data_IF_992781703283
#
_entry.id   IF_992781703283
#
_cell.length_a   1.000
_cell.length_b   1.000
_cell.length_c   1.000
_cell.angle_alpha   90.00
_cell.angle_beta   90.00
_cell.angle_gamma   90.00
#
_symmetry.space_group_name_H-M   'P 1'
#
loop_
_entity.id
_entity.type
_entity.pdbx_description
1 polymer ?
#
# COMPACT_ATOMS: atom_id res chain seq x y z
N UNK A 1 36.91 -12.97 -18.89
CA UNK A 1 35.21 -12.36 -19.98
C UNK A 1 34.71 -11.75 -19.00
N UNK A 2 34.68 -10.39 -18.80
CA UNK A 2 34.28 -9.42 -17.85
C UNK A 2 32.39 -9.73 -18.24
N UNK A 3 31.88 -10.31 -17.47
CA UNK A 3 29.92 -10.41 -17.50
C UNK A 3 29.51 -9.13 -17.44
N UNK A 4 28.76 -8.91 -18.97
CA UNK A 4 27.93 -8.11 -19.46
C UNK A 4 26.51 -7.53 -18.23
N UNK A 5 27.05 -7.83 -17.71
CA UNK A 5 25.79 -7.83 -16.54
C UNK A 5 26.13 -6.61 -15.90
N UNK A 6 26.76 -6.25 -15.61
CA UNK A 6 26.95 -4.50 -15.21
C UNK A 6 25.89 -3.52 -15.49
N UNK A 7 25.13 -3.42 -14.53
CA UNK A 7 24.35 -2.54 -14.29
C UNK A 7 24.20 -1.12 -14.45
N UNK A 8 23.78 0.00 -14.64
CA UNK A 8 24.05 1.45 -14.84
C UNK A 8 24.65 1.46 -13.49
N UNK A 9 25.44 2.74 -13.64
CA UNK A 9 26.53 3.25 -12.36
C UNK A 9 25.37 3.29 -11.76
N UNK A 10 24.01 4.24 -12.44
CA UNK A 10 23.09 4.28 -11.67
C UNK A 10 22.81 3.49 -10.48
N UNK A 11 22.16 2.19 -11.36
CA UNK A 11 21.40 1.17 -10.79
C UNK A 11 23.01 0.25 -9.85
N UNK A 12 24.16 0.68 -9.61
CA UNK A 12 25.10 0.07 -8.84
C UNK A 12 24.87 1.24 -8.25
N UNK A 13 24.60 2.14 -8.15
CA UNK A 13 24.60 2.92 -6.95
C UNK A 13 23.20 3.04 -5.55
N UNK A 14 22.25 2.36 -6.41
CA UNK A 14 21.07 1.70 -5.77
C UNK A 14 19.64 2.91 -6.61
N UNK A 15 19.86 3.48 -7.74
CA UNK A 15 19.01 4.33 -8.24
C UNK A 15 18.54 3.15 -9.10
N UNK A 16 16.98 2.93 -9.15
CA UNK A 16 16.34 2.02 -9.87
C UNK A 16 15.68 2.52 -11.12
N UNK A 17 15.32 2.40 -11.97
CA UNK A 17 14.02 2.75 -13.08
C UNK A 17 13.24 3.87 -12.05
N UNK A 18 12.62 3.11 -11.60
CA UNK A 18 11.30 3.97 -11.67
C UNK A 18 11.65 5.28 -10.40
N UNK A 19 12.93 5.53 -10.27
CA UNK A 19 13.11 6.90 -9.44
C UNK A 19 13.63 7.64 -10.57
N UNK A 20 13.87 7.24 -12.06
CA UNK A 20 13.92 8.23 -12.97
C UNK A 20 12.68 8.68 -13.52
N UNK A 21 11.63 8.29 -13.36
CA UNK A 21 10.44 8.55 -13.82
C UNK A 21 10.31 9.74 -13.93
N UNK A 22 9.69 10.80 -15.18
CA UNK A 22 9.82 12.39 -14.82
C UNK A 22 8.74 12.45 -14.59
N UNK A 23 8.86 13.84 -13.69
CA UNK A 23 7.37 14.16 -12.77
C UNK A 23 6.34 14.50 -13.93
N UNK A 24 6.48 14.70 -15.28
CA UNK A 24 5.11 15.06 -16.40
C UNK A 24 4.52 13.70 -16.55
N UNK A 25 5.71 12.46 -16.21
CA UNK A 25 4.74 11.21 -16.45
C UNK A 25 3.82 11.14 -15.30
N UNK A 26 4.21 11.32 -14.35
CA UNK A 26 3.84 10.83 -13.19
C UNK A 26 2.11 11.63 -13.11
N UNK A 27 2.52 12.88 -13.33
CA UNK A 27 1.21 14.28 -13.45
C UNK A 27 0.18 13.32 -14.19
N UNK A 28 0.71 13.04 -15.37
CA UNK A 28 0.15 12.44 -16.79
C UNK A 28 -0.75 11.04 -16.34
N UNK A 29 0.09 9.98 -15.90
CA UNK A 29 -0.74 8.92 -15.96
C UNK A 29 -0.88 8.41 -14.30
N UNK A 30 -0.51 8.78 -13.46
CA UNK A 30 -1.01 8.58 -11.90
C UNK A 30 -1.80 9.06 -11.52
N UNK A 31 -2.43 10.85 -11.81
CA UNK A 31 -3.31 11.26 -11.26
C UNK A 31 -4.24 11.74 -11.55
N UNK A 32 -5.45 11.23 -11.29
CA UNK A 32 -6.71 10.71 -11.88
C UNK A 32 -7.40 12.37 -12.65
N UNK A 33 -8.74 12.36 -13.24
CA UNK A 33 -8.79 13.24 -13.39
C UNK A 33 -9.98 14.55 -12.59
N UNK A 34 -10.59 13.78 -11.75
CA UNK A 34 -11.19 14.44 -10.18
C UNK A 34 -9.85 14.78 -9.12
N UNK A 35 -9.09 14.31 -9.32
CA UNK A 35 -7.86 14.67 -8.88
C UNK A 35 -7.78 15.80 -9.09
N UNK A 36 -7.28 15.96 -10.10
CA UNK A 36 -6.62 17.07 -10.87
C UNK A 36 -7.43 18.21 -11.08
N UNK A 37 -8.78 17.42 -11.41
CA UNK A 37 -9.86 18.70 -11.15
C UNK A 37 -9.99 19.69 -9.85
N UNK A 38 -9.84 18.79 -8.99
CA UNK A 38 -9.66 19.33 -7.20
C UNK A 38 -8.74 20.32 -6.82
N UNK A 39 -7.52 19.61 -7.14
CA UNK A 39 -5.88 20.13 -7.43
C UNK A 39 -6.16 22.05 -7.98
N UNK A 40 -6.75 21.62 -8.76
CA UNK A 40 -6.34 22.90 -10.25
C UNK A 40 -5.53 22.41 -11.16
N UNK A 41 -5.25 24.06 -11.99
CA UNK A 41 -3.84 23.46 -12.79
C UNK A 41 -2.71 23.22 -12.33
N UNK A 42 -1.71 22.56 -12.79
CA UNK A 42 -0.50 22.46 -12.21
C UNK A 42 -0.10 24.17 -12.54
N UNK A 43 1.10 24.76 -11.74
CA UNK A 43 1.97 25.98 -11.70
C UNK A 43 3.08 25.10 -11.59
N UNK A 44 3.39 26.36 -11.62
CA UNK A 44 5.47 26.33 -11.10
C UNK A 44 6.09 25.58 -10.08
N UNK A 45 6.62 24.87 -10.81
CA UNK A 45 7.78 23.81 -9.53
C UNK A 45 8.97 23.63 -9.22
N UNK A 46 9.27 23.28 -7.63
CA UNK A 46 10.89 23.77 -7.58
C UNK A 46 11.01 22.45 -7.04
N UNK A 47 12.20 21.91 -8.12
CA UNK A 47 13.14 21.36 -6.86
C UNK A 47 14.15 21.05 -6.43
N UNK A 48 14.23 20.14 -5.56
CA UNK A 48 15.23 20.36 -4.28
C UNK A 48 15.58 18.86 -3.88
N UNK A 49 16.81 18.72 -3.48
CA UNK A 49 17.31 17.52 -2.33
C UNK A 49 17.27 17.65 -1.17
N UNK A 50 16.99 16.95 -0.27
CA UNK A 50 16.69 16.71 1.25
C UNK A 50 17.28 15.26 2.12
N UNK A 51 17.74 15.75 3.57
CA UNK A 51 18.51 14.85 3.76
C UNK A 51 18.03 14.53 5.84
N UNK A 52 16.63 15.32 5.09
CA UNK A 52 15.87 15.21 6.92
C UNK A 52 14.69 14.68 6.83
N UNK A 53 14.63 14.07 7.91
CA UNK A 53 13.12 13.31 8.24
C UNK A 53 11.62 14.51 8.30
N UNK A 54 11.96 15.73 8.52
CA UNK A 54 10.76 16.44 8.16
C UNK A 54 10.71 17.03 7.04
N UNK A 55 9.28 17.44 7.21
CA UNK A 55 8.55 17.77 6.26
C UNK A 55 8.12 19.56 6.08
N UNK A 56 7.57 19.74 4.76
CA UNK A 56 7.22 21.36 5.08
C UNK A 56 6.59 22.02 5.94
N UNK A 57 5.60 20.81 6.32
CA UNK A 57 4.37 21.17 6.87
C UNK A 57 4.02 19.50 7.61
N UNK A 58 2.93 19.69 8.40
CA UNK A 58 2.76 18.03 9.05
C UNK A 58 1.87 17.31 8.03
N UNK A 59 2.40 16.05 7.87
CA UNK A 59 1.89 14.95 7.18
C UNK A 59 3.12 14.93 5.93
N UNK A 60 3.99 15.83 5.63
CA UNK A 60 4.99 16.31 4.64
C UNK A 60 6.08 15.32 5.30
N UNK A 61 6.33 14.82 6.16
CA UNK A 61 7.46 14.06 6.80
C UNK A 61 7.73 12.92 6.13
N UNK A 62 9.34 11.77 5.72
CA UNK A 62 9.65 10.84 5.48
C UNK A 62 10.49 10.49 6.33
N UNK A 63 10.34 8.75 6.49
CA UNK A 63 10.94 8.09 7.57
C UNK A 63 12.36 7.48 7.83
N UNK A 64 12.88 7.66 9.05
CA UNK A 64 14.37 6.65 9.13
C UNK A 64 13.90 5.29 9.84
N UNK A 65 13.91 4.47 9.14
CA UNK A 65 13.91 2.97 9.61
C UNK A 65 15.46 2.22 9.47
N UNK A 66 16.64 2.55 8.70
CA UNK A 66 17.15 1.78 9.24
C UNK A 66 17.97 2.24 10.18
N UNK A 67 17.43 3.18 11.40
CA UNK A 67 18.35 3.54 12.33
C UNK A 67 19.37 4.16 12.04
N UNK A 68 20.49 4.55 11.17
CA UNK A 68 21.33 4.69 10.99
C UNK A 68 22.11 5.99 11.98
N UNK A 69 23.39 5.55 12.28
CA UNK A 69 23.72 6.40 13.20
C UNK A 69 25.01 7.42 12.10
N UNK A 70 24.61 8.91 12.09
CA UNK A 70 25.55 9.40 11.43
C UNK A 70 26.13 10.65 12.46
N UNK A 71 27.39 10.44 12.55
CA UNK A 71 28.07 10.65 13.48
C UNK A 71 28.16 10.95 15.18
N UNK A 72 28.21 9.10 14.81
CA UNK A 72 27.76 8.38 16.98
C UNK A 72 27.16 8.67 17.94
N UNK A 73 26.13 10.22 17.19
CA UNK A 73 24.83 9.59 18.05
C UNK A 73 23.51 9.24 16.73
N UNK A 74 22.98 9.03 17.20
CA UNK A 74 21.62 8.16 16.58
C UNK A 74 20.52 9.79 15.82
N UNK A 75 21.03 10.20 14.80
CA UNK A 75 20.54 11.25 14.18
C UNK A 75 19.36 10.70 13.72
N UNK A 76 18.21 10.60 14.58
CA UNK A 76 16.71 10.22 14.15
C UNK A 76 16.24 11.28 12.94
N UNK A 77 16.71 12.54 12.97
CA UNK A 77 16.01 13.54 12.18
C UNK A 77 16.57 13.80 10.68
N UNK A 78 18.14 12.46 10.42
CA UNK A 78 18.42 12.75 9.06
C UNK A 78 17.96 11.51 8.54
N UNK A 79 18.39 11.25 7.07
CA UNK A 79 18.07 10.43 6.24
C UNK A 79 19.43 9.77 6.17
N UNK A 80 19.28 8.48 5.84
CA UNK A 80 20.51 7.96 4.85
C UNK A 80 21.04 8.47 3.76
N UNK A 81 20.31 8.41 3.17
CA UNK A 81 20.53 8.50 1.53
C UNK A 81 19.58 9.93 1.26
N UNK A 82 19.85 10.98 0.80
CA UNK A 82 18.95 11.97 0.36
C UNK A 82 17.98 11.72 -0.64
N UNK A 83 17.00 12.53 -1.13
CA UNK A 83 16.12 12.64 -1.58
C UNK A 83 15.51 13.39 -2.17
N UNK A 84 15.01 13.31 -3.68
CA UNK A 84 14.29 14.14 -4.27
C UNK A 84 13.15 14.97 -4.05
N UNK A 85 12.35 15.67 -3.72
CA UNK A 85 11.58 16.44 -3.78
C UNK A 85 11.55 17.54 -4.89
N UNK A 86 10.10 17.28 -6.03
CA UNK A 86 9.55 18.01 -6.85
C UNK A 86 7.94 18.74 -5.77
N UNK A 87 8.31 20.22 -5.89
CA UNK A 87 7.19 20.79 -5.24
C UNK A 87 6.26 21.29 -6.13
N UNK A 88 5.34 21.35 -6.48
CA UNK A 88 4.16 22.28 -7.65
C UNK A 88 3.61 22.71 -6.70
N UNK A 89 3.44 24.22 -7.42
CA UNK A 89 1.89 25.17 -6.88
C UNK A 89 0.80 24.44 -7.56
N UNK A 90 -0.55 24.06 -6.99
CA UNK A 90 -1.86 24.04 -8.15
C UNK A 90 -2.67 25.26 -7.50
N UNK A 91 -3.57 25.36 -7.95
CA UNK A 91 -4.41 26.31 -7.79
C UNK A 91 -5.33 26.13 -6.67
N UNK A 92 -5.78 24.77 -6.29
CA UNK A 92 -6.27 25.28 -5.06
C UNK A 92 -5.24 24.28 -3.44
N UNK A 93 -3.92 24.20 -3.42
CA UNK A 93 -3.20 23.60 -2.99
C UNK A 93 -1.29 23.31 -3.53
N UNK A 94 -0.82 22.00 -3.33
CA UNK A 94 0.58 21.62 -3.67
C UNK A 94 0.24 20.10 -4.36
N UNK A 95 1.22 20.16 -5.00
CA UNK A 95 1.29 19.01 -5.98
C UNK A 95 2.82 18.40 -5.35
N UNK A 96 3.17 17.50 -5.00
CA UNK A 96 4.76 16.85 -4.42
C UNK A 96 4.98 15.63 -4.91
N UNK A 97 5.91 15.47 -5.70
CA UNK A 97 6.68 14.26 -5.70
C UNK A 97 7.87 13.99 -4.80
N UNK A 98 7.93 12.78 -4.05
CA UNK A 98 9.35 12.53 -3.51
C UNK A 98 9.70 11.09 -4.48
N UNK A 99 11.00 11.53 -4.03
CA UNK A 99 11.70 10.07 -4.88
C UNK A 99 13.18 9.69 -3.93
N UNK A 100 13.13 8.46 -3.64
CA UNK A 100 14.76 7.79 -3.34
C UNK A 100 15.57 6.99 -4.22
N UNK A 101 16.30 6.45 -3.70
CA UNK A 101 16.66 5.35 -5.09
C UNK A 101 15.80 4.10 -5.10
N UNK A 102 14.58 4.30 -4.71
CA UNK A 102 13.76 2.36 -4.76
C UNK A 102 12.26 2.90 -5.11
N UNK A 103 12.45 4.27 -4.61
CA UNK A 103 10.79 4.49 -4.51
C UNK A 103 10.20 5.72 -5.11
N UNK A 104 9.43 6.06 -5.33
CA UNK A 104 8.19 7.53 -5.76
C UNK A 104 7.47 7.06 -5.09
N UNK A 105 6.71 8.44 -4.78
CA UNK A 105 5.58 8.85 -3.83
C UNK A 105 5.49 10.46 -4.32
N UNK A 106 3.97 10.24 -5.14
CA UNK A 106 3.19 11.44 -5.54
C UNK A 106 1.76 11.74 -4.56
N UNK A 107 1.77 12.93 -4.17
CA UNK A 107 1.17 13.40 -3.11
C UNK A 107 0.71 14.31 -3.56
N UNK A 108 -1.15 15.05 -3.55
CA UNK A 108 -2.26 15.64 -3.99
C UNK A 108 -2.16 15.99 -2.70
N UNK A 109 -2.05 17.91 -2.25
CA UNK A 109 -2.63 18.17 -0.74
C UNK A 109 -3.29 19.87 -1.56
N UNK A 110 -4.71 19.18 -0.55
CA UNK A 110 -5.42 20.78 -1.14
C UNK A 110 -5.93 21.89 0.61
N UNK A 111 -5.81 22.94 -0.36
CA UNK A 111 -6.13 23.66 0.68
C UNK A 111 -4.90 24.99 0.95
N UNK A 112 -4.72 25.76 2.13
CA UNK A 112 -3.68 26.63 1.39
C UNK A 112 -2.20 26.64 2.08
N UNK A 113 -1.64 26.51 1.13
CA UNK A 113 -0.16 26.11 2.27
C UNK A 113 0.25 27.55 2.98
N UNK A 114 0.24 28.58 2.38
CA UNK A 114 0.98 29.63 3.35
C UNK A 114 0.35 29.72 4.46
N UNK A 115 -0.64 29.16 4.80
CA UNK A 115 -2.25 29.53 6.32
C UNK A 115 -1.94 27.84 6.79
N UNK A 116 -1.02 27.04 6.22
CA UNK A 116 -0.93 25.65 7.27
C UNK A 116 -1.94 25.02 7.36
N UNK A 117 -2.97 24.97 6.13
CA UNK A 117 -3.74 24.62 6.38
C UNK A 117 -4.37 23.49 5.26
N UNK A 118 -3.00 22.18 5.28
CA UNK A 118 -2.94 21.84 3.51
C UNK A 118 -3.83 20.21 3.72
N UNK A 119 -4.36 19.31 3.48
CA UNK A 119 -4.88 18.42 3.69
C UNK A 119 -4.66 17.06 2.67
N UNK A 120 -3.76 16.51 2.69
CA UNK A 120 -3.57 15.47 1.71
C UNK A 120 -4.72 14.45 1.10
N UNK A 121 -5.04 15.11 0.14
CA UNK A 121 -6.22 14.33 -0.50
C UNK A 121 -5.94 13.14 -1.40
N UNK A 122 -4.70 13.19 -1.89
CA UNK A 122 -4.16 12.44 -3.00
C UNK A 122 -2.60 11.67 -2.88
N UNK A 123 -2.41 10.24 -2.30
CA UNK A 123 -1.25 9.73 -2.44
C UNK A 123 -1.20 8.24 -3.57
N UNK A 124 -0.22 8.01 -4.42
CA UNK A 124 0.29 7.44 -5.49
C UNK A 124 1.58 6.78 -5.09
N UNK A 125 2.18 5.59 -4.92
CA UNK A 125 3.56 4.84 -4.70
C UNK A 125 3.53 3.92 -5.47
N UNK A 126 4.77 3.68 -6.05
CA UNK A 126 5.83 2.32 -6.83
C UNK A 126 6.91 2.45 -6.41
N UNK A 127 7.44 1.38 -5.76
CA UNK A 127 8.50 0.85 -5.03
C UNK A 127 8.98 -0.01 -5.79
N UNK A 128 10.29 -0.35 -5.79
CA UNK A 128 11.47 -1.25 -6.36
C UNK A 128 11.41 -2.11 -5.31
N UNK A 129 10.95 -3.42 -5.19
CA UNK A 129 10.89 -4.41 -4.17
C UNK A 129 12.55 -5.42 -4.15
N UNK A 130 13.61 -4.90 -5.36
CA UNK A 130 14.63 -5.57 -5.41
C UNK A 130 15.54 -5.94 -3.92
N UNK A 131 15.60 -5.34 -2.77
CA UNK A 131 15.97 -5.44 -1.42
C UNK A 131 15.15 -5.86 -0.11
N UNK A 132 13.82 -6.50 -0.44
CA UNK A 132 12.93 -6.51 0.03
C UNK A 132 13.52 -7.80 0.94
N UNK A 133 12.97 -8.15 2.33
CA UNK A 133 13.78 -9.10 2.91
C UNK A 133 15.02 -8.85 3.49
N UNK A 134 15.58 -7.75 3.49
CA UNK A 134 17.42 -7.32 3.43
C UNK A 134 16.93 -5.71 4.30
N UNK A 135 17.92 -5.27 4.91
CA UNK A 135 18.51 -4.60 6.26
C UNK A 135 18.22 -3.40 4.73
N UNK A 136 18.80 -2.95 3.92
CA UNK A 136 18.33 -2.21 2.46
C UNK A 136 17.35 -2.04 2.50
N UNK A 137 16.25 -2.56 2.71
CA UNK A 137 14.77 -2.27 2.56
C UNK A 137 14.40 -0.83 2.87
N UNK A 138 14.92 -0.74 4.34
CA UNK A 138 14.80 0.18 4.95
C UNK A 138 15.69 1.30 4.88
N UNK A 139 16.34 1.44 4.03
CA UNK A 139 17.34 2.50 3.40
C UNK A 139 16.33 3.64 2.89
N UNK A 140 15.25 3.09 2.13
CA UNK A 140 13.86 3.76 1.62
C UNK A 140 13.47 4.67 2.41
N UNK A 141 13.46 6.17 2.54
CA UNK A 141 12.66 7.10 3.37
C UNK A 141 11.20 7.23 3.29
N UNK A 142 11.13 6.93 2.56
CA UNK A 142 9.49 6.50 1.89
C UNK A 142 8.53 5.70 2.50
N UNK A 143 9.36 4.98 2.85
CA UNK A 143 8.07 3.63 3.58
C UNK A 143 8.44 3.48 5.32
N UNK A 144 6.93 3.62 5.54
CA UNK A 144 6.38 3.86 6.83
C UNK A 144 6.36 2.92 8.03
N UNK A 145 7.25 1.62 7.30
CA UNK A 145 7.00 0.33 8.27
C UNK A 145 8.50 -0.56 7.42
N UNK A 146 8.93 -1.50 8.68
CA UNK A 146 9.83 -1.92 8.19
C UNK A 146 9.73 -2.88 7.49
N UNK A 147 10.43 -3.28 5.92
CA UNK A 147 10.56 -3.93 4.91
C UNK A 147 11.91 -5.48 5.08
N UNK A 148 12.69 -5.23 6.37
CA UNK A 148 13.93 -6.18 6.06
C UNK A 148 13.59 -7.72 6.69
N UNK A 149 12.07 -7.89 7.05
CA UNK A 149 12.06 -9.14 7.43
C UNK A 149 11.89 -10.29 6.14
N UNK A 150 12.75 -10.94 6.49
CA UNK A 150 12.81 -12.11 4.80
C UNK A 150 11.56 -12.90 4.38
N UNK A 151 11.15 -13.07 5.77
CA UNK A 151 10.16 -14.18 5.35
C UNK A 151 8.78 -13.10 5.04
N UNK A 152 8.82 -12.11 5.30
CA UNK A 152 7.40 -11.40 5.76
C UNK A 152 7.71 -10.53 3.81
N UNK A 153 8.79 -10.19 3.67
CA UNK A 153 8.78 -9.30 2.41
C UNK A 153 9.40 -9.72 1.29
N UNK A 154 9.74 -11.15 1.69
CA UNK A 154 10.07 -12.21 0.42
C UNK A 154 10.13 -11.50 -0.97
N UNK A 155 10.92 -11.39 -2.03
CA UNK A 155 10.70 -11.23 -3.31
C UNK A 155 10.12 -11.69 -4.21
N UNK A 156 9.66 -11.98 -5.19
CA UNK A 156 9.04 -13.10 -6.16
C UNK A 156 9.79 -13.83 -6.38
N UNK A 157 9.32 -15.57 -6.11
CA UNK A 157 10.64 -16.45 -6.00
C UNK A 157 9.66 -17.60 -7.22
N UNK A 158 10.71 -18.51 -7.95
CA UNK A 158 9.93 -19.68 -8.64
C UNK A 158 11.39 -20.90 -8.06
N UNK A 159 10.45 -21.99 -7.30
CA UNK A 159 11.23 -22.94 -7.28
C UNK A 159 12.12 -22.71 -5.70
N UNK A 160 11.62 -22.05 -4.86
CA UNK A 160 12.81 -21.14 -3.55
C UNK A 160 13.65 -20.08 -4.06
N UNK A 161 14.18 -19.86 -5.49
CA UNK A 161 14.68 -19.12 -5.66
C UNK A 161 14.39 -18.04 -6.16
N UNK A 162 14.58 -16.20 -5.94
CA UNK A 162 14.31 -15.12 -6.45
C UNK A 162 14.13 -15.08 -7.89
N UNK A 163 13.23 -15.02 -8.46
CA UNK A 163 12.68 -14.89 -9.91
C UNK A 163 13.60 -13.74 -10.83
N UNK A 164 14.55 -13.76 -11.48
CA UNK A 164 14.68 -13.04 -12.22
C UNK A 164 13.92 -12.05 -13.49
N UNK A 165 12.87 -11.33 -12.35
CA UNK A 165 12.05 -10.32 -12.69
C UNK A 165 11.97 -9.28 -12.04
N UNK A 166 12.17 -8.05 -12.48
CA UNK A 166 11.86 -6.53 -11.59
C UNK A 166 10.78 -6.41 -11.26
N UNK A 167 10.11 -6.07 -9.81
CA UNK A 167 9.06 -5.99 -9.58
C UNK A 167 8.76 -4.25 -8.47
N UNK A 168 7.36 -4.12 -8.84
CA UNK A 168 7.40 -2.45 -8.44
C UNK A 168 6.03 -2.88 -7.23
N UNK A 169 6.06 -2.76 -5.81
CA UNK A 169 5.24 -2.68 -4.82
C UNK A 169 4.22 -1.17 -5.41
N UNK A 170 2.93 -1.73 -5.47
CA UNK A 170 1.85 -0.07 -5.41
C UNK A 170 1.47 0.19 -4.70
N UNK A 171 1.31 1.16 -3.91
CA UNK A 171 0.26 1.79 -2.82
C UNK A 171 -0.57 3.20 -3.52
N UNK A 172 -1.76 2.95 -3.22
CA UNK A 172 -2.86 4.19 -3.69
C UNK A 172 -3.89 4.47 -2.24
N UNK A 173 -4.38 6.56 -2.04
CA UNK A 173 -4.84 6.82 -0.92
C UNK A 173 -5.51 7.70 -1.54
N UNK A 174 -6.95 8.13 -1.63
CA UNK A 174 -7.34 9.13 -2.24
C UNK A 174 -8.50 9.57 -1.21
N UNK A 175 -9.41 10.89 -0.85
CA UNK A 175 -9.95 11.35 -0.19
C UNK A 175 -10.62 12.79 -0.97
N UNK A 176 -11.88 13.20 -0.69
CA UNK A 176 -12.23 14.29 -0.97
C UNK A 176 -11.72 15.42 0.25
N UNK A 177 -11.93 16.25 -0.11
CA UNK A 177 -11.04 17.51 0.82
C UNK A 177 -12.31 17.60 2.19
N UNK A 178 -12.19 17.75 3.43
CA UNK A 178 -12.73 17.92 4.64
C UNK A 178 -13.84 16.52 4.86
N UNK A 179 -13.75 15.16 4.18
CA UNK A 179 -14.66 14.67 4.45
C UNK A 179 -13.80 13.00 5.36
N UNK A 180 -12.84 13.52 5.90
CA UNK A 180 -12.04 12.49 7.00
C UNK A 180 -13.13 12.20 7.89
N UNK A 181 -13.02 11.44 8.68
CA UNK A 181 -13.65 11.32 9.94
C UNK A 181 -13.37 12.40 11.08
N UNK A 182 -12.00 12.23 11.40
CA UNK A 182 -11.84 13.63 12.32
C UNK A 182 -11.94 14.60 11.45
N UNK A 183 -12.27 15.21 10.67
CA UNK A 183 -12.36 16.60 10.11
C UNK A 183 -14.04 16.70 10.25
N UNK A 184 -14.74 15.55 9.52
CA UNK A 184 -15.72 15.73 9.36
C UNK A 184 -17.09 15.94 10.57
N UNK A 185 -16.64 14.40 11.41
CA UNK A 185 -17.31 14.38 12.38
C UNK A 185 -16.31 14.79 13.66
N UNK A 186 -15.46 14.72 13.78
CA UNK A 186 -14.70 15.42 15.01
C UNK A 186 -14.17 14.37 15.65
N UNK A 187 -13.90 12.85 15.01
CA UNK A 187 -13.94 11.85 15.37
C UNK A 187 -12.15 11.41 15.21
N UNK A 188 -11.14 11.09 15.52
CA UNK A 188 -10.17 11.26 15.62
C UNK A 188 -9.62 9.73 15.94
N UNK A 189 -10.22 9.10 16.73
CA UNK A 189 -10.40 7.73 17.48
C UNK A 189 -11.02 6.95 15.85
N UNK A 190 -12.01 7.19 15.75
CA UNK A 190 -13.04 6.08 15.14
C UNK A 190 -11.88 6.37 13.77
N UNK A 191 -11.30 6.93 13.00
CA UNK A 191 -10.56 7.92 11.94
C UNK A 191 -9.70 6.58 12.22
N UNK A 192 -8.82 6.69 13.53
CA UNK A 192 -7.79 5.37 13.62
C UNK A 192 -8.02 4.07 13.85
N UNK A 193 -9.30 3.99 14.16
CA UNK A 193 -9.50 2.03 14.23
C UNK A 193 -10.22 2.40 12.29
N UNK A 194 -10.73 2.89 12.16
CA UNK A 194 -11.22 3.14 10.76
C UNK A 194 -9.97 2.76 9.75
N UNK A 195 -8.88 3.48 9.66
CA UNK A 195 -7.74 3.50 9.39
C UNK A 195 -6.65 2.07 9.75
N UNK A 196 -6.43 1.72 10.92
CA UNK A 196 -5.96 0.57 11.35
C UNK A 196 -6.07 -0.26 12.35
N UNK A 197 -7.53 -0.76 12.01
CA UNK A 197 -8.45 -1.77 12.87
C UNK A 197 -7.73 -3.11 13.95
N UNK A 198 -6.50 -3.46 13.45
CA UNK A 198 -5.35 -4.38 14.02
C UNK A 198 -4.90 -3.94 15.10
N UNK A 199 -4.84 -2.40 15.48
CA UNK A 199 -3.83 -1.76 16.38
C UNK A 199 -4.95 -2.04 17.75
N UNK A 200 -5.96 -2.58 17.50
CA UNK A 200 -7.43 -2.57 18.79
C UNK A 200 -7.58 -3.74 18.86
N UNK A 201 -7.18 -5.05 18.61
CA UNK A 201 -7.84 -6.58 18.60
C UNK A 201 -7.12 -6.89 20.43
N UNK A 202 -5.87 -6.07 21.21
CA UNK A 202 -5.98 -6.11 21.91
C UNK A 202 -6.33 -5.48 23.48
N UNK A 203 -7.76 -4.95 22.86
CA UNK A 203 -8.56 -4.04 23.52
C UNK A 203 -9.87 -4.51 22.59
N UNK A 204 -10.33 -5.77 23.45
CA UNK A 204 -11.55 -5.89 22.88
C UNK A 204 -13.19 -5.33 22.89
N UNK A 205 -13.43 -4.41 23.97
CA UNK A 205 -13.92 -3.99 24.47
C UNK A 205 -13.93 -2.32 23.44
N UNK A 206 -12.83 -1.73 23.75
CA UNK A 206 -13.03 -0.86 22.62
C UNK A 206 -13.11 -1.03 21.09
N UNK A 207 -12.23 -2.12 20.50
CA UNK A 207 -12.60 -2.81 19.47
C UNK A 207 -14.20 -2.92 18.78
N UNK A 208 -14.92 -3.18 20.16
CA UNK A 208 -16.30 -3.97 19.75
C UNK A 208 -17.17 -2.14 19.68
N UNK A 209 -16.54 -1.28 20.50
CA UNK A 209 -17.21 -0.04 20.67
C UNK A 209 -17.21 0.55 19.27
N UNK A 210 -16.13 0.68 18.43
CA UNK A 210 -15.87 1.32 17.41
C UNK A 210 -16.54 0.41 16.23
N UNK A 211 -16.30 -1.01 16.56
CA UNK A 211 -17.07 -1.95 15.50
C UNK A 211 -18.60 -1.92 14.97
N UNK A 212 -19.48 -1.33 16.72
CA UNK A 212 -20.87 -1.05 16.41
C UNK A 212 -21.09 -0.60 15.52
N UNK A 213 -20.14 0.94 15.72
CA UNK A 213 -20.22 2.12 14.87
C UNK A 213 -20.17 1.84 13.41
N UNK A 214 -19.03 1.84 12.92
CA UNK A 214 -18.76 1.35 11.54
C UNK A 214 -19.40 0.44 10.55
N UNK A 215 -19.96 -0.79 11.63
CA UNK A 215 -21.14 -1.74 10.90
C UNK A 215 -22.24 -0.90 10.62
N UNK A 216 -22.74 -0.22 11.16
CA UNK A 216 -23.95 0.87 10.51
C UNK A 216 -23.91 2.05 9.66
N UNK A 217 -22.04 2.30 9.69
CA UNK A 217 -22.06 3.41 8.62
C UNK A 217 -21.91 3.13 6.98
N UNK A 218 -21.66 1.75 6.87
CA UNK A 218 -21.53 1.19 5.76
C UNK A 218 -19.67 1.81 4.98
N UNK A 219 -19.22 2.31 5.58
CA UNK A 219 -17.65 2.44 5.50
C UNK A 219 -16.56 1.25 5.02
N UNK A 220 -15.96 1.22 4.01
CA UNK A 220 -14.73 0.15 4.17
C UNK A 220 -13.56 0.02 5.65
N UNK A 221 -13.30 -0.80 6.11
CA UNK A 221 -11.94 -0.65 6.65
C UNK A 221 -10.77 0.04 5.59
N UNK A 222 -9.83 0.77 6.11
CA UNK A 222 -9.39 1.84 5.43
C UNK A 222 -9.92 3.08 4.90
N UNK A 223 -10.80 2.68 4.54
CA UNK A 223 -11.43 4.32 4.21
C UNK A 223 -11.99 5.68 5.47
N UNK A 224 -10.85 6.18 5.42
CA UNK A 224 -10.93 7.43 6.39
C UNK A 224 -12.04 8.48 5.86
N UNK A 225 -11.77 8.79 4.41
CA UNK A 225 -12.89 9.60 4.21
C UNK A 225 -13.45 9.21 3.06
N UNK A 226 -14.49 9.90 2.61
CA UNK A 226 -15.09 9.59 1.05
C UNK A 226 -13.92 9.71 0.20
N UNK A 227 -13.91 8.82 -1.05
CA UNK A 227 -12.92 8.28 -1.71
C UNK A 227 -13.30 9.28 -3.32
N UNK A 228 -12.31 9.42 -4.56
CA UNK A 228 -12.71 10.14 -5.61
C UNK A 228 -12.73 8.36 -6.47
N UNK A 229 -14.23 8.49 -6.93
CA UNK A 229 -14.69 7.43 -7.82
C UNK A 229 -13.61 6.92 -8.65
N UNK A 230 -13.30 8.10 -9.57
CA UNK A 230 -12.07 7.56 -10.12
C UNK A 230 -11.36 7.11 -10.10
N UNK A 231 -10.48 7.24 -8.79
CA UNK A 231 -9.18 6.90 -8.49
C UNK A 231 -9.16 5.04 -8.23
N UNK A 232 -10.14 4.53 -7.93
CA UNK A 232 -10.24 3.43 -7.75
C UNK A 232 -10.71 2.22 -9.14
N UNK A 233 -10.58 3.22 -9.81
CA UNK A 233 -11.76 2.56 -11.38
C UNK A 233 -10.03 2.77 -12.33
N UNK A 234 -9.01 4.16 -12.10
CA UNK A 234 -7.95 4.14 -12.75
C UNK A 234 -7.16 3.53 -12.15
N UNK A 235 -6.69 3.28 -11.27
CA UNK A 235 -5.72 3.11 -10.27
C UNK A 235 -4.45 2.11 -10.91
N UNK A 236 -5.10 1.39 -10.96
CA UNK A 236 -4.37 -0.08 -11.88
C UNK A 236 -3.88 0.02 -13.19
N UNK A 237 -5.02 0.80 -13.49
CA UNK A 237 -4.08 1.42 -15.18
C UNK A 237 -3.03 2.27 -15.12
N UNK A 238 -2.85 2.90 -14.13
CA UNK A 238 -1.88 4.41 -13.68
C UNK A 238 -0.59 3.62 -13.50
N UNK A 239 -1.02 2.30 -12.69
CA UNK A 239 0.50 1.71 -11.83
C UNK A 239 0.75 0.86 -12.98
N UNK A 240 0.42 0.27 -13.93
CA UNK A 240 0.27 -0.50 -15.35
C UNK A 240 1.07 -0.17 -15.96
N UNK A 241 0.82 1.33 -16.44
CA UNK A 241 1.53 2.68 -17.29
C UNK A 241 2.82 3.24 -17.09
N UNK A 242 2.57 3.26 -15.78
CA UNK A 242 4.37 3.68 -15.20
C UNK A 242 4.95 2.47 -14.66
N UNK A 243 4.68 1.43 -14.80
CA UNK A 243 5.81 0.33 -14.40
C UNK A 243 6.13 -0.17 -16.27
N UNK A 244 5.25 -0.31 -17.15
CA UNK A 244 5.76 -0.35 -18.05
C UNK A 244 6.76 1.00 -18.69
N UNK A 245 6.48 1.86 -18.65
CA UNK A 245 6.94 3.04 -18.85
C UNK A 245 8.57 2.68 -18.33
N UNK A 246 8.69 2.43 -17.02
CA UNK A 246 9.83 2.39 -16.09
C UNK A 246 10.44 0.71 -16.80
N UNK A 247 10.05 0.20 -17.44
CA UNK A 247 10.50 -1.20 -18.36
C UNK A 247 10.27 -2.25 -16.93
N UNK A 248 9.45 -2.07 -16.07
CA UNK A 248 9.23 -3.38 -14.89
C UNK A 248 8.43 -4.84 -15.46
N UNK A 249 8.70 -5.65 -15.18
CA UNK A 249 7.91 -6.92 -15.54
C UNK A 249 6.78 -7.25 -15.28
N UNK A 250 7.17 -7.15 -13.72
CA UNK A 250 5.33 -7.29 -12.85
C UNK A 250 5.13 -5.73 -11.56
N UNK A 251 4.13 -6.02 -11.40
CA UNK A 251 3.13 -4.94 -10.08
C UNK A 251 2.93 -5.71 -9.38
N UNK A 252 3.16 -5.70 -8.06
CA UNK A 252 2.81 -6.28 -6.58
C UNK A 252 2.14 -5.47 -5.15
N UNK A 253 1.27 -6.28 -4.73
CA UNK A 253 0.58 -5.71 -3.83
C UNK A 253 0.78 -6.16 -2.46
N UNK A 254 0.34 -5.30 -1.60
CA UNK A 254 0.33 -5.75 -0.28
C UNK A 254 -0.61 -5.32 0.06
N UNK A 255 -1.98 -6.05 0.01
CA UNK A 255 -3.54 -5.51 0.45
C UNK A 255 -4.05 -5.72 1.67
N UNK A 256 -3.82 -4.69 2.37
CA UNK A 256 -4.38 -5.35 3.76
C UNK A 256 -6.09 -5.24 4.16
N UNK A 257 -6.69 -5.55 3.41
CA UNK A 257 -8.07 -5.65 3.56
C UNK A 257 -8.99 -6.71 2.35
N UNK A 258 -9.96 -7.00 2.73
CA UNK A 258 -10.74 -7.87 1.67
C UNK A 258 -11.24 -7.01 0.37
N UNK A 259 -11.45 -6.17 0.56
CA UNK A 259 -12.13 -5.69 -0.68
C UNK A 259 -11.13 -5.08 -1.68
N UNK A 260 -10.12 -4.52 -0.87
CA UNK A 260 -8.69 -4.50 -1.89
C UNK A 260 -8.27 -5.32 -2.70
N UNK A 261 -8.04 -7.20 -1.93
CA UNK A 261 -7.80 -8.16 -2.48
C UNK A 261 -8.69 -8.23 -3.59
N UNK A 262 -10.00 -8.43 -3.36
CA UNK A 262 -10.98 -8.39 -4.43
C UNK A 262 -10.72 -7.39 -5.65
N UNK A 263 -10.62 -6.19 -5.36
CA UNK A 263 -9.86 -5.37 -6.57
C UNK A 263 -8.97 -5.71 -6.85
N UNK A 264 -8.00 -6.08 -6.63
CA UNK A 264 -6.85 -6.47 -7.29
C UNK A 264 -7.08 -8.08 -7.81
N UNK A 265 -7.76 -9.04 -7.82
CA UNK A 265 -8.12 -9.99 -8.01
C UNK A 265 -8.75 -10.15 -9.37
N UNK A 266 -9.97 -8.66 -9.32
CA UNK A 266 -10.88 -8.51 -10.60
C UNK A 266 -10.22 -8.02 -11.81
N UNK A 267 -8.53 -7.33 -11.61
CA UNK A 267 -7.77 -6.52 -11.98
C UNK A 267 -6.88 -7.74 -12.99
N UNK A 268 -6.69 -9.18 -12.84
CA UNK A 268 -5.59 -10.23 -13.02
C UNK A 268 -4.52 -10.15 -12.47
N UNK A 269 -4.69 -9.79 -11.34
CA UNK A 269 -4.03 -9.93 -9.94
C UNK A 269 -3.65 -11.87 -9.89
N UNK A 270 -2.84 -12.65 -9.05
CA UNK A 270 -2.86 -13.70 -8.80
C UNK A 270 -1.94 -13.85 -7.64
N UNK A 271 -2.33 -14.49 -6.24
CA UNK A 271 -1.71 -14.95 -5.18
C UNK A 271 -0.37 -15.54 -5.44
N UNK A 272 0.58 -15.27 -4.59
CA UNK A 272 2.11 -15.52 -4.68
C UNK A 272 2.11 -16.23 -4.15
N UNK A 273 1.40 -16.62 -2.90
CA UNK A 273 1.79 -17.68 -1.66
C UNK A 273 -0.05 -18.62 -2.01
N UNK A 274 0.02 -19.85 -2.39
CA UNK A 274 -0.88 -21.01 -2.29
C UNK A 274 -1.92 -21.34 -0.88
N UNK A 275 -1.25 -21.01 0.08
CA UNK A 275 -1.31 -20.92 1.48
C UNK A 275 -2.68 -19.90 1.67
N UNK A 276 -1.86 -18.42 1.13
CA UNK A 276 -2.65 -17.27 1.19
C UNK A 276 -4.11 -17.43 0.55
N UNK A 277 -3.65 -18.09 -0.70
CA UNK A 277 -5.60 -18.29 -1.12
C UNK A 277 -6.12 -19.07 -0.88
N UNK A 278 -5.49 -20.42 -0.19
CA UNK A 278 -6.88 -21.35 0.08
C UNK A 278 -7.27 -20.68 1.74
N UNK A 279 -6.23 -19.72 2.55
CA UNK A 279 -6.92 -19.10 3.56
C UNK A 279 -8.09 -17.78 3.28
N UNK A 280 -7.93 -17.66 1.97
CA UNK A 280 -8.87 -16.67 1.31
C UNK A 280 -10.07 -17.08 1.10
N UNK A 281 -9.90 -17.99 0.06
CA UNK A 281 -10.95 -19.12 -0.19
C UNK A 281 -12.01 -19.34 0.92
N UNK A 282 -11.18 -19.77 1.89
CA UNK A 282 -11.93 -20.65 3.33
C UNK A 282 -12.76 -19.27 3.58
N UNK A 283 -12.36 -17.65 3.89
CA UNK A 283 -12.94 -16.68 4.61
C UNK A 283 -14.17 -16.64 3.12
N UNK A 284 -13.95 -16.70 2.04
CA UNK A 284 -15.37 -16.32 1.08
C UNK A 284 -15.96 -17.05 1.40
N UNK A 285 -15.81 -18.51 1.63
CA UNK A 285 -16.74 -19.73 1.56
C UNK A 285 -17.52 -19.28 2.79
N UNK A 286 -16.85 -19.04 3.98
CA UNK A 286 -17.18 -18.71 5.54
C UNK A 286 -18.47 -17.38 5.51
N UNK A 287 -18.36 -16.70 4.58
CA UNK A 287 -18.92 -15.15 3.97
C UNK A 287 -20.14 -15.69 3.26
N UNK A 288 -20.23 -16.46 2.13
CA UNK A 288 -20.89 -16.80 1.56
C UNK A 288 -22.05 -17.52 2.45
N UNK A 289 -21.85 -18.15 3.74
CA UNK A 289 -22.56 -19.65 4.43
C UNK A 289 -23.18 -18.31 5.00
N UNK A 290 -23.48 -17.34 5.64
CA UNK A 290 -23.79 -16.52 6.50
C UNK A 290 -25.00 -16.11 5.57
N UNK A 291 -26.13 -17.29 5.82
CA UNK A 291 -27.25 -17.46 4.61
C UNK A 291 -28.88 -16.67 5.46
N UNK A 292 -28.54 -15.67 6.19
CA UNK A 292 -29.78 -15.16 6.85
C UNK A 292 -29.98 -13.79 6.72
N UNK A 293 -29.10 -12.62 6.04
CA UNK A 293 -29.09 -11.60 5.78
C UNK A 293 -27.53 -11.47 4.71
N UNK A 294 -28.41 -10.35 4.02
CA UNK A 294 -27.32 -9.91 2.35
C UNK A 294 -26.48 -8.81 3.12
N UNK A 295 -25.12 -9.47 3.62
CA UNK A 295 -24.25 -8.64 4.15
C UNK A 295 -23.81 -7.60 3.12
N UNK A 296 -23.64 -6.35 3.41
CA UNK A 296 -23.23 -5.59 2.20
C UNK A 296 -21.69 -5.78 1.98
N UNK A 297 -20.91 -5.30 0.93
CA UNK A 297 -19.33 -5.68 0.65
C UNK A 297 -18.72 -4.88 2.10
N UNK A 298 -19.31 -3.45 2.86
CA UNK A 298 -18.45 -2.71 3.09
C UNK A 298 -18.39 -4.38 4.65
N UNK A 299 -19.79 -4.50 5.52
CA UNK A 299 -19.83 -5.22 6.58
C UNK A 299 -19.34 -6.72 6.19
N UNK A 300 -18.77 -7.29 4.84
CA UNK A 300 -18.20 -8.40 4.86
C UNK A 300 -16.69 -8.01 5.18
N UNK A 301 -16.35 -7.18 4.57
CA UNK A 301 -14.72 -6.61 4.87
C UNK A 301 -14.57 -6.09 6.48
N UNK A 302 -15.84 -5.49 7.23
CA UNK A 302 -15.42 -5.53 8.91
C UNK A 302 -15.63 -7.52 9.23
N UNK A 303 -16.27 -7.64 8.64
CA UNK A 303 -16.30 -9.20 9.48
C UNK A 303 -14.98 -9.92 9.38
N UNK A 304 -13.82 -9.52 8.55
CA UNK A 304 -12.77 -10.26 8.56
C UNK A 304 -12.20 -9.68 9.48
N UNK A 305 -12.26 -8.69 9.93
CA UNK A 305 -11.48 -7.80 11.51
C UNK A 305 -11.63 -8.44 12.46
N UNK A 306 -13.51 -8.68 12.80
CA UNK A 306 -13.84 -9.31 13.57
C UNK A 306 -13.28 -10.97 14.20
N UNK A 307 -12.98 -11.25 12.86
CA UNK A 307 -12.02 -12.46 13.22
C UNK A 307 -10.75 -12.71 13.97
N UNK A 308 -10.17 -11.24 14.11
CA UNK A 308 -8.70 -11.45 14.70
C UNK A 308 -9.15 -11.50 16.05
N UNK A 309 -10.58 -10.80 16.59
CA UNK A 309 -10.85 -11.30 18.00
C UNK A 309 -10.90 -12.87 18.74
N UNK A 310 -10.42 -12.98 20.05
CA UNK A 310 -10.76 -13.80 20.15
C UNK A 310 -12.26 -14.14 20.28
N UNK A 311 -12.82 -15.65 20.54
CA UNK A 311 -14.17 -15.64 20.56
C UNK A 311 -14.70 -15.44 21.79
N UNK A 312 -13.85 -15.74 22.37
CA UNK A 312 -14.33 -15.44 23.98
C UNK A 312 -14.63 -13.90 24.43
N UNK A 313 -14.05 -13.19 23.73
CA UNK A 313 -14.44 -11.88 23.47
C UNK A 313 -15.26 -10.88 23.10
N UNK A 314 -15.88 -11.71 22.38
CA UNK A 314 -17.26 -11.36 21.58
C UNK A 314 -18.04 -11.63 22.61
N UNK A 315 -19.05 -9.97 22.24
CA UNK A 315 -20.53 -10.27 22.90
C UNK A 315 -21.60 -10.91 22.18
N UNK A 316 -22.45 -11.97 22.93
CA UNK A 316 -22.97 -12.73 22.47
C UNK A 316 -24.13 -12.39 21.51
N UNK A 317 -24.28 -10.97 20.88
CA UNK A 317 -25.08 -10.53 19.80
C UNK A 317 -23.77 -10.40 18.34
N UNK A 318 -22.71 -10.39 19.17
CA UNK A 318 -21.43 -10.77 17.60
C UNK A 318 -21.02 -12.30 17.37
N UNK A 319 -21.27 -13.02 18.36
CA UNK A 319 -20.48 -14.55 18.45
C UNK A 319 -21.17 -15.39 17.13
N UNK A 320 -22.26 -15.16 16.84
CA UNK A 320 -22.73 -15.80 15.84
C UNK A 320 -22.08 -15.49 14.50
N UNK A 321 -21.36 -14.20 14.47
CA UNK A 321 -20.33 -13.97 13.32
C UNK A 321 -19.27 -13.97 13.21
N UNK A 322 -19.01 -15.04 14.24
CA UNK A 322 -17.31 -15.68 14.32
C UNK A 322 -16.96 -16.93 13.75
N UNK A 323 -16.46 -16.91 12.46
CA UNK A 323 -16.14 -18.24 11.77
C UNK A 323 -14.69 -18.59 12.01
N UNK A 324 -14.23 -18.40 13.23
CA UNK A 324 -12.81 -18.76 13.52
C UNK A 324 -11.42 -18.84 12.51
N UNK A 325 -11.51 -17.57 11.57
CA UNK A 325 -10.39 -17.79 10.51
C UNK A 325 -10.17 -16.28 10.32
N UNK A 326 -8.90 -16.26 10.94
CA UNK A 326 -8.20 -14.63 11.09
C UNK A 326 -7.98 -14.42 9.48
N UNK A 327 -8.25 -12.90 9.81
CA UNK A 327 -7.84 -12.37 8.26
C UNK A 327 -6.29 -12.56 7.74
N UNK A 328 -5.88 -12.94 6.94
CA UNK A 328 -3.89 -12.79 6.52
C UNK A 328 -3.64 -11.55 6.59
N UNK A 329 -3.76 -10.83 6.84
CA UNK A 329 -3.00 -9.82 7.20
C UNK A 329 -2.59 -8.80 8.21
N UNK A 330 -1.58 -9.30 9.21
CA UNK A 330 -1.50 -9.06 10.37
C UNK A 330 -0.39 -8.72 10.65
N UNK A 331 0.26 -6.94 10.02
CA UNK A 331 1.37 -6.44 10.51
C UNK A 331 1.99 -6.45 12.34
N UNK A 332 1.10 -6.99 12.83
CA UNK A 332 1.19 -6.55 14.77
C UNK A 332 1.41 -8.15 15.15
N UNK A 333 1.58 -8.89 14.69
CA UNK A 333 2.08 -10.63 15.17
C UNK A 333 3.21 -11.39 14.72
N UNK A 334 3.87 -11.87 15.76
CA UNK A 334 5.47 -12.04 15.61
C UNK A 334 5.81 -13.06 14.61
N UNK A 335 4.82 -13.79 13.97
CA UNK A 335 4.97 -15.29 13.71
C UNK A 335 4.27 -14.85 12.25
N UNK A 336 4.15 -13.29 11.69
CA UNK A 336 2.74 -13.44 10.57
C UNK A 336 3.29 -13.44 9.24
N UNK A 337 2.95 -13.32 8.40
CA UNK A 337 3.05 -13.06 6.58
C UNK A 337 2.53 -12.37 5.94
N UNK A 338 2.76 -11.15 5.49
CA UNK A 338 2.34 -10.37 4.53
C UNK A 338 1.17 -11.15 3.23
N UNK A 339 -0.01 -10.72 2.96
CA UNK A 339 -0.51 -11.66 1.72
C UNK A 339 0.06 -10.62 0.61
N UNK A 340 0.33 -11.63 -0.19
CA UNK A 340 1.64 -10.70 -1.52
C UNK A 340 0.31 -11.26 -2.99
N UNK A 341 -0.27 -10.17 -3.63
CA UNK A 341 -1.35 -10.76 -4.82
C UNK A 341 0.47 -10.36 -6.14
N UNK A 342 0.54 -10.87 -7.11
CA UNK A 342 1.46 -10.28 -8.44
C UNK A 342 0.35 -10.28 -9.51
N UNK A 343 0.47 -9.07 -10.77
CA UNK A 343 0.22 -8.75 -11.77
C UNK A 343 1.23 -8.84 -13.25
N UNK A 344 1.80 -10.19 -13.50
CA UNK A 344 2.29 -9.99 -14.83
C UNK A 344 2.28 -8.83 -15.82
N UNK A 345 3.25 -8.12 -16.16
CA UNK A 345 3.03 -6.83 -17.14
C UNK A 345 3.48 -7.39 -18.49
N UNK A 346 5.29 -8.18 -18.07
CA UNK A 346 5.92 -8.68 -19.58
C UNK A 346 5.53 -10.07 -20.31
N UNK A 347 6.23 -10.31 -20.97
CA UNK A 347 5.65 -11.91 -21.46
C UNK A 347 6.80 -12.27 -20.81
N UNK A 348 8.20 -12.09 -20.31
CA UNK A 348 8.67 -12.73 -19.59
C UNK A 348 8.29 -13.33 -18.71
N UNK A 349 7.34 -12.36 -17.59
CA UNK A 349 6.63 -12.58 -16.24
C UNK A 349 5.31 -13.48 -16.80
N UNK A 350 4.65 -13.17 -18.10
CA UNK A 350 3.54 -13.70 -17.89
C UNK A 350 3.69 -15.62 -18.08
N UNK A 351 4.84 -15.83 -18.76
CA UNK A 351 5.03 -17.15 -19.26
C UNK A 351 5.74 -17.86 -18.14
N UNK A 352 6.74 -17.93 -17.01
CA UNK A 352 7.14 -17.46 -15.72
C UNK A 352 5.81 -18.01 -14.62
N UNK A 353 4.76 -17.23 -14.93
CA UNK A 353 3.29 -16.90 -13.94
C UNK A 353 3.00 -18.19 -14.45
N UNK A 354 2.48 -18.08 -15.47
CA UNK A 354 1.39 -19.40 -16.19
C UNK A 354 1.87 -20.87 -15.92
N UNK A 355 3.33 -21.04 -15.97
CA UNK A 355 3.97 -22.47 -15.78
C UNK A 355 3.76 -22.98 -14.50
N UNK A 356 4.02 -21.72 -13.38
CA UNK A 356 3.46 -22.18 -12.46
C UNK A 356 2.48 -22.71 -11.72
N UNK A 357 1.32 -21.77 -12.12
CA UNK A 357 -0.55 -21.85 -12.16
C UNK A 357 -0.51 -23.49 -12.99
N UNK A 358 0.12 -24.24 -13.94
CA UNK A 358 0.03 -25.43 -14.92
C UNK A 358 0.95 -26.36 -13.65
N UNK A 359 1.86 -26.14 -12.79
CA UNK A 359 2.35 -26.77 -11.90
C UNK A 359 1.30 -27.31 -10.96
N UNK A 360 0.85 -26.07 -10.06
CA UNK A 360 -0.50 -26.54 -9.39
C UNK A 360 -1.56 -27.09 -9.50
N UNK A 361 -1.70 -27.12 -10.71
CA UNK A 361 -3.16 -28.06 -11.46
C UNK A 361 -2.80 -28.99 -11.12
N UNK A 362 -1.81 -30.11 -11.72
CA UNK A 362 -0.88 -31.22 -11.48
C UNK A 362 -0.57 -31.37 -9.91
N UNK A 363 -0.07 -31.14 -9.14
CA UNK A 363 -0.30 -31.20 -7.59
C UNK A 363 -1.38 -31.14 -6.66
N UNK A 364 -2.57 -30.41 -7.45
CA UNK A 364 -3.21 -31.04 -6.81
C UNK A 364 -4.02 -32.17 -7.09
N UNK A 365 -4.29 -32.49 -8.30
CA UNK A 365 -4.70 -33.85 -8.93
C UNK A 365 -4.29 -35.07 -8.78
N UNK A 366 -2.73 -35.17 -8.38
CA UNK A 366 -2.15 -36.16 -7.45
C UNK A 366 -2.42 -36.52 -5.78
#
# INVERSE_FOLDING_TARGET
MWNDSTGSIAEMLGYTPIAAVPDQVIWDLAVSPMVKATLGKLGDGVVFTRDTVEGDFPGDEVFNLNRHQIKGDADREKVRFPYLCSRYRTEYGLFIIKRDGVKIEASGWFGNPEKGRLEMIYRFGLRDRRYDGTPRANDSCLVAFPYDHPENHRVFEIEGKPADLSSLETSLYSFYPGTRLGVSLGEPELEKFVGKPLTFVDKPDLFMEHFRRVWAMGRFPGQIGATFPDVGKLGHKSFDDIARYAGYDMVETCPSHLHVVRWNLNDGYSFVYPEQEAVYRDIEAALASFSGQKLSPPQQAWLCYLQCLKAESLPEDFAPLHFGIPWPHQPVAPDYRYLWLVKPLSDKARGLISEKEIEKGKSNAA
#
